data_IF_526929580631
#
_entry.id   IF_526929580631
#
_cell.length_a   1.000
_cell.length_b   1.000
_cell.length_c   1.000
_cell.angle_alpha   90.00
_cell.angle_beta   90.00
_cell.angle_gamma   90.00
#
_symmetry.space_group_name_H-M   'P 1'
#
loop_
_entity.id
_entity.type
_entity.pdbx_description
1 polymer ?
#
# COMPACT_ATOMS: atom_id res chain seq x y z
N UNK A 1 -5.11 60.93 1.56
CA UNK A 1 -4.19 59.97 2.40
C UNK A 1 -5.24 59.13 2.93
N UNK A 2 -5.19 58.43 1.89
CA UNK A 2 -4.67 57.04 1.33
C UNK A 2 -4.59 56.56 2.07
N UNK A 3 -5.37 55.18 1.97
CA UNK A 3 -5.22 54.06 1.44
C UNK A 3 -3.91 53.43 1.67
N UNK A 4 -3.45 52.41 3.13
CA UNK A 4 -2.83 51.65 3.43
C UNK A 4 -3.51 49.87 3.99
N UNK A 5 -4.52 49.86 3.06
CA UNK A 5 -4.95 48.85 3.42
C UNK A 5 -3.91 47.51 2.78
N UNK A 6 -3.36 47.30 3.24
CA UNK A 6 -1.68 46.41 3.10
C UNK A 6 -2.53 45.06 2.41
N UNK A 7 -2.39 45.38 1.18
CA UNK A 7 -2.93 44.05 0.73
C UNK A 7 -1.69 42.82 0.13
N UNK A 8 -1.93 42.23 1.52
CA UNK A 8 -0.98 41.20 1.96
C UNK A 8 -1.39 40.27 0.77
N UNK A 9 -0.84 40.26 -0.29
CA UNK A 9 -0.94 38.51 -1.15
C UNK A 9 -1.28 38.08 -0.23
N UNK A 10 -2.30 36.51 -0.91
CA UNK A 10 -2.82 35.51 0.21
C UNK A 10 -1.31 35.06 0.40
N UNK A 11 -0.83 34.39 1.20
CA UNK A 11 0.72 33.54 1.23
C UNK A 11 0.74 32.34 0.05
N UNK A 12 1.30 32.41 -1.05
CA UNK A 12 1.44 31.14 -1.85
C UNK A 12 2.06 29.95 -0.97
N UNK A 13 1.42 28.76 -1.77
CA UNK A 13 1.33 27.68 -0.44
C UNK A 13 2.60 27.37 -1.60
N UNK A 14 3.79 27.02 -1.61
CA UNK A 14 4.32 26.13 -2.54
C UNK A 14 4.64 24.93 -2.22
N UNK A 15 4.42 24.09 -3.28
CA UNK A 15 4.74 22.32 -2.78
C UNK A 15 5.70 21.99 -3.99
N UNK A 16 6.52 21.32 -3.44
CA UNK A 16 7.78 20.97 -3.62
C UNK A 16 7.21 19.24 -4.32
N UNK A 17 7.60 18.48 -5.17
CA UNK A 17 7.41 17.18 -5.60
C UNK A 17 8.28 16.34 -6.19
N UNK A 18 8.57 15.85 -5.48
CA UNK A 18 8.87 13.93 -6.04
C UNK A 18 8.54 12.85 -6.19
N UNK A 19 8.16 12.76 -7.57
CA UNK A 19 7.17 11.45 -8.32
C UNK A 19 8.05 10.87 -9.24
N UNK A 20 7.64 9.68 -9.10
CA UNK A 20 7.59 9.15 -10.99
C UNK A 20 6.76 9.93 -11.82
N UNK A 21 7.44 9.49 -12.77
CA UNK A 21 6.62 10.45 -14.46
C UNK A 21 5.17 10.38 -14.45
N UNK A 22 4.86 8.73 -13.94
CA UNK A 22 3.60 7.94 -14.46
C UNK A 22 2.53 8.68 -13.02
N UNK A 23 3.26 9.55 -11.82
CA UNK A 23 2.59 9.42 -10.78
C UNK A 23 2.26 10.89 -11.35
N UNK A 24 3.13 11.31 -11.05
CA UNK A 24 2.63 12.96 -11.57
C UNK A 24 2.00 13.23 -12.78
N UNK A 25 2.01 12.57 -13.78
CA UNK A 25 0.95 12.96 -14.68
C UNK A 25 -0.65 12.50 -14.59
N UNK A 26 -0.27 11.42 -14.10
CA UNK A 26 -1.94 10.88 -13.00
C UNK A 26 -2.42 12.01 -12.37
N UNK A 27 -1.83 12.22 -11.28
CA UNK A 27 -2.34 13.09 -9.77
C UNK A 27 -2.03 14.33 -10.12
N UNK A 28 -1.08 14.57 -10.87
CA UNK A 28 -0.73 16.54 -11.21
C UNK A 28 -1.75 16.84 -12.84
N UNK A 29 -2.94 16.56 -12.88
CA UNK A 29 -3.50 17.01 -14.08
C UNK A 29 -3.00 18.49 -14.05
N UNK A 30 -3.52 18.79 -15.32
CA UNK A 30 -3.60 20.60 -15.83
C UNK A 30 -4.68 21.36 -14.97
N UNK A 31 -5.75 20.52 -14.68
CA UNK A 31 -7.29 21.01 -14.23
C UNK A 31 -7.32 20.84 -13.01
N UNK A 32 -6.33 19.86 -12.29
CA UNK A 32 -5.73 19.95 -10.94
C UNK A 32 -5.15 21.47 -10.52
N UNK A 33 -3.92 21.36 -11.37
CA UNK A 33 -2.76 22.58 -11.15
C UNK A 33 -3.33 23.55 -11.18
N UNK A 34 -4.02 24.08 -12.39
CA UNK A 34 -4.80 25.37 -12.62
C UNK A 34 -5.63 25.81 -11.88
N UNK A 35 -6.58 24.89 -11.06
CA UNK A 35 -7.18 25.11 -9.83
C UNK A 35 -6.86 25.34 -8.76
N UNK A 36 -5.84 24.62 -8.11
CA UNK A 36 -4.55 25.04 -6.98
C UNK A 36 -3.96 26.22 -7.28
N UNK A 37 -3.16 26.65 -8.53
CA UNK A 37 -2.80 27.93 -8.51
C UNK A 37 -3.80 29.19 -8.83
N UNK A 38 -4.90 29.58 -8.83
CA UNK A 38 -6.31 30.06 -8.98
C UNK A 38 -6.29 29.90 -7.19
N UNK A 39 -6.27 29.17 -6.62
CA UNK A 39 -6.33 28.96 -5.01
C UNK A 39 -4.75 29.68 -4.02
N UNK A 40 -3.96 29.99 -5.01
CA UNK A 40 -2.56 30.31 -4.39
C UNK A 40 -1.72 29.09 -3.65
N UNK A 41 -1.62 28.18 -4.34
CA UNK A 41 -1.08 26.60 -4.71
C UNK A 41 -0.04 26.54 -5.96
N UNK A 42 0.78 26.67 -5.69
CA UNK A 42 2.14 26.24 -7.09
C UNK A 42 2.82 25.07 -6.36
N UNK A 43 2.84 24.08 -7.99
CA UNK A 43 3.58 23.04 -7.68
C UNK A 43 4.86 23.05 -8.34
N UNK A 44 6.38 22.58 -7.78
CA UNK A 44 7.57 22.57 -8.41
C UNK A 44 7.90 21.33 -7.88
N UNK A 45 8.41 21.08 -9.44
CA UNK A 45 8.99 19.41 -9.61
C UNK A 45 10.55 19.70 -8.79
N UNK A 46 10.96 18.30 -7.94
CA UNK A 46 12.01 18.30 -7.36
C UNK A 46 12.81 17.20 -7.89
N UNK A 47 13.94 17.44 -8.15
CA UNK A 47 15.14 16.36 -8.52
C UNK A 47 15.42 15.66 -7.09
N UNK A 48 15.33 14.42 -6.69
CA UNK A 48 15.28 13.71 -6.02
C UNK A 48 17.56 13.59 -5.63
N UNK A 49 18.13 13.90 -6.83
CA UNK A 49 19.49 14.02 -6.55
C UNK A 49 19.96 15.14 -6.34
N UNK A 50 19.37 16.34 -6.25
CA UNK A 50 19.92 17.44 -6.07
C UNK A 50 19.25 17.89 -4.44
N UNK A 51 20.12 18.83 -3.52
CA UNK A 51 19.33 19.31 -1.95
C UNK A 51 18.23 19.84 -2.30
N UNK A 52 17.19 19.94 -1.43
CA UNK A 52 15.97 20.24 -1.41
C UNK A 52 16.34 22.56 -1.16
N UNK A 53 17.07 23.06 -1.07
CA UNK A 53 17.58 24.22 -0.95
C UNK A 53 17.82 25.13 -1.82
N UNK A 54 18.68 24.32 -2.80
CA UNK A 54 19.04 24.94 -4.12
C UNK A 54 18.10 24.84 -4.78
N UNK A 55 16.87 23.99 -4.91
CA UNK A 55 15.98 23.81 -6.39
C UNK A 55 14.93 24.99 -5.98
N UNK A 56 14.71 25.17 -7.43
CA UNK A 56 13.85 26.32 -7.62
C UNK A 56 12.54 26.24 -7.05
N UNK A 57 11.60 26.84 -6.25
CA UNK A 57 11.00 27.32 -5.69
C UNK A 57 11.10 27.18 -4.47
N UNK A 58 11.92 27.18 -3.43
CA UNK A 58 12.30 27.09 -2.01
C UNK A 58 12.39 28.24 -1.14
N UNK A 59 11.86 28.38 -0.18
CA UNK A 59 11.10 27.44 0.81
C UNK A 59 10.12 27.11 0.21
N UNK A 60 10.03 25.73 0.72
CA UNK A 60 8.57 24.89 0.66
C UNK A 60 7.71 24.80 1.79
N UNK A 61 6.46 24.96 1.48
CA UNK A 61 5.34 24.76 2.41
C UNK A 61 5.18 22.97 2.74
N UNK A 62 4.91 23.29 1.45
CA UNK A 62 4.98 21.27 1.75
C UNK A 62 5.85 20.16 0.52
N UNK A 63 6.34 19.24 0.75
CA UNK A 63 6.86 18.33 0.41
C UNK A 63 6.32 17.20 -0.10
N UNK A 64 5.93 16.73 -1.17
CA UNK A 64 5.04 15.57 -1.65
C UNK A 64 5.89 14.34 -2.32
N UNK A 65 6.06 13.45 -1.59
CA UNK A 65 7.15 12.01 -2.34
C UNK A 65 6.54 11.18 -2.11
N UNK A 66 7.13 10.19 -3.51
CA UNK A 66 6.76 8.68 -4.18
C UNK A 66 8.12 8.55 -4.31
N UNK A 67 9.34 8.53 -4.15
CA UNK A 67 10.81 7.80 -4.35
C UNK A 67 10.66 6.51 -4.37
N UNK A 68 11.10 5.73 -5.77
CA UNK A 68 11.03 4.15 -5.28
C UNK A 68 11.83 3.61 -4.41
N UNK A 69 11.83 2.72 -3.69
CA UNK A 69 12.92 1.98 -2.88
C UNK A 69 14.12 1.58 -3.47
N UNK A 70 13.66 1.26 -4.52
CA UNK A 70 14.90 0.28 -5.62
C UNK A 70 15.76 1.97 -6.42
N UNK A 71 15.53 2.93 -5.96
CA UNK A 71 16.09 3.89 -6.81
C UNK A 71 17.51 4.42 -5.60
N UNK A 72 18.52 4.39 -6.55
CA UNK A 72 19.61 4.29 -6.24
C UNK A 72 19.82 5.92 -5.43
N UNK A 73 19.03 7.29 -5.73
CA UNK A 73 19.07 8.42 -4.61
C UNK A 73 18.75 8.21 -3.57
N UNK A 74 17.79 7.25 -3.45
CA UNK A 74 16.63 6.76 -2.17
C UNK A 74 17.38 7.10 -0.79
N UNK A 75 18.45 6.83 -0.41
CA UNK A 75 18.99 6.86 0.70
C UNK A 75 19.23 8.13 1.14
N UNK A 76 19.63 8.96 0.32
CA UNK A 76 20.59 10.16 0.30
C UNK A 76 19.20 11.11 0.07
N UNK A 77 17.93 10.78 -0.56
CA UNK A 77 16.64 11.43 -0.37
C UNK A 77 16.33 11.88 0.49
N UNK A 78 16.00 10.41 1.30
CA UNK A 78 15.00 10.45 2.74
C UNK A 78 16.39 10.60 3.59
N UNK A 79 17.07 11.23 4.01
CA UNK A 79 17.93 11.99 4.22
C UNK A 79 17.88 13.36 4.41
N UNK A 80 17.96 13.74 3.10
CA UNK A 80 17.68 15.38 2.96
C UNK A 80 16.57 15.73 3.29
N UNK A 81 15.60 14.79 3.27
CA UNK A 81 13.91 15.22 4.06
C UNK A 81 14.09 15.03 5.33
N UNK A 82 14.29 14.27 6.01
CA UNK A 82 14.55 14.34 7.59
C UNK A 82 15.04 15.66 7.89
N UNK A 83 16.53 16.20 7.31
CA UNK A 83 17.18 17.31 7.62
C UNK A 83 15.96 18.19 7.51
N UNK A 84 15.32 18.71 6.19
CA UNK A 84 14.48 19.60 5.57
C UNK A 84 13.23 19.72 6.92
N UNK A 85 13.05 18.59 7.62
CA UNK A 85 11.84 18.55 7.98
C UNK A 85 12.35 18.99 9.44
N UNK A 86 13.57 18.83 10.14
CA UNK A 86 13.88 19.75 10.98
C UNK A 86 14.68 20.91 10.91
N UNK A 87 14.73 21.51 9.99
CA UNK A 87 15.20 23.01 9.84
C UNK A 87 13.95 23.86 9.39
N UNK A 88 13.19 23.02 8.88
CA UNK A 88 11.72 23.50 8.56
C UNK A 88 10.29 23.38 9.17
N UNK A 89 10.55 23.35 10.58
CA UNK A 89 9.20 23.02 11.52
C UNK A 89 8.02 22.66 10.72
N UNK A 90 7.74 23.99 10.41
CA UNK A 90 6.24 23.99 9.68
C UNK A 90 6.06 23.72 8.62
N UNK A 91 7.05 23.55 7.92
CA UNK A 91 7.00 22.80 6.28
C UNK A 91 6.59 21.09 6.76
N UNK A 92 5.19 20.70 5.54
CA UNK A 92 4.46 19.36 5.43
C UNK A 92 5.47 18.51 5.00
N UNK A 93 5.91 16.91 5.07
CA UNK A 93 6.70 16.13 4.38
C UNK A 93 5.59 15.13 4.18
N UNK A 94 4.72 14.99 3.14
CA UNK A 94 3.75 14.30 2.68
C UNK A 94 4.68 13.21 2.47
N UNK A 95 4.61 12.13 2.52
CA UNK A 95 5.57 10.40 2.50
C UNK A 95 7.34 10.64 3.70
N UNK A 96 7.22 11.30 4.74
CA UNK A 96 8.31 11.35 5.22
C UNK A 96 8.56 9.93 5.39
N UNK A 97 10.03 9.66 5.41
CA UNK A 97 10.41 7.97 5.30
C UNK A 97 10.14 7.34 6.47
N UNK A 98 10.11 7.81 7.92
CA UNK A 98 10.22 7.26 9.29
C UNK A 98 8.72 6.97 8.98
N UNK A 99 7.44 7.34 8.43
CA UNK A 99 6.09 7.51 8.93
C UNK A 99 5.74 6.30 7.33
N UNK A 100 6.66 6.30 6.30
CA UNK A 100 6.30 5.37 5.09
C UNK A 100 6.56 4.17 6.15
N UNK A 101 7.63 3.90 6.51
CA UNK A 101 8.14 2.52 6.96
C UNK A 101 7.30 2.04 7.70
N UNK A 102 6.13 2.83 8.32
CA UNK A 102 5.27 1.58 9.30
C UNK A 102 4.24 1.11 8.36
N UNK A 103 4.59 1.40 7.08
CA UNK A 103 3.15 1.23 6.27
C UNK A 103 3.64 0.39 5.01
N UNK A 104 5.22 0.52 4.97
CA UNK A 104 5.86 -0.68 4.18
C UNK A 104 6.39 -2.04 4.38
N UNK A 105 6.62 -2.43 5.81
CA UNK A 105 6.55 -3.68 6.62
C UNK A 105 5.69 -4.28 6.92
N UNK A 106 4.74 -5.44 6.24
CA UNK A 106 4.21 -6.25 6.25
C UNK A 106 3.82 -6.81 7.88
N UNK A 107 4.90 -7.10 8.06
CA UNK A 107 5.20 -7.75 9.78
C UNK A 107 4.28 -7.21 10.04
N UNK A 108 4.55 -5.56 10.67
CA UNK A 108 3.92 -4.55 11.38
C UNK A 108 3.26 -3.85 11.05
N UNK A 109 3.10 -3.74 9.55
CA UNK A 109 1.92 -2.20 9.39
C UNK A 109 0.47 -2.63 9.58
N UNK A 110 0.07 -3.83 10.33
CA UNK A 110 -1.32 -4.33 10.64
C UNK A 110 -1.17 -3.72 12.33
N UNK A 111 -0.28 -3.74 13.04
CA UNK A 111 -0.30 -3.56 14.18
C UNK A 111 -1.27 -3.09 14.65
N UNK A 112 -1.27 -1.45 14.28
CA UNK A 112 -2.18 -0.38 14.52
C UNK A 112 -3.61 -0.81 14.16
N UNK A 113 -3.73 -1.79 13.55
CA UNK A 113 -5.71 -2.23 13.52
C UNK A 113 -6.20 -2.72 14.95
N UNK A 114 -5.44 -3.73 15.77
CA UNK A 114 -5.77 -4.10 16.63
C UNK A 114 -5.59 -2.91 17.90
N UNK A 115 -5.53 -1.80 17.83
CA UNK A 115 -5.58 -0.80 18.72
C UNK A 115 -6.74 0.47 17.76
N UNK A 116 -7.68 0.35 16.96
CA UNK A 116 -8.32 1.16 16.23
C UNK A 116 -9.29 1.46 16.63
N UNK A 117 -10.06 0.58 17.86
CA UNK A 117 -10.80 0.23 18.65
C UNK A 117 -12.45 0.60 17.81
N UNK A 118 -12.47 -0.02 16.61
CA UNK A 118 -13.61 0.65 15.86
C UNK A 118 -14.50 -1.99 16.19
N UNK A 119 -15.74 -1.37 15.88
CA UNK A 119 -16.51 -2.72 16.00
C UNK A 119 -16.22 -3.66 14.90
N UNK A 120 -16.60 -4.68 15.05
CA UNK A 120 -16.15 -5.75 13.97
C UNK A 120 -15.05 -5.14 12.89
N UNK A 121 -13.70 -4.59 13.35
CA UNK A 121 -12.67 -4.95 12.40
C UNK A 121 -11.57 -5.71 12.99
N UNK A 122 -10.62 -6.29 12.66
CA UNK A 122 -9.35 -6.94 12.85
C UNK A 122 -8.95 -7.19 11.19
N UNK A 123 -6.99 -7.81 12.21
CA UNK A 123 -6.57 -7.98 10.90
C UNK A 123 -6.33 -9.57 10.91
N UNK A 124 -6.41 -9.95 9.62
CA UNK A 124 -6.03 -11.87 10.06
C UNK A 124 -4.63 -11.58 10.51
N UNK A 125 -4.47 -13.31 11.01
CA UNK A 125 -3.51 -13.66 12.02
C UNK A 125 -2.10 -13.54 10.54
N UNK A 126 -1.50 -13.12 11.54
CA UNK A 126 0.09 -13.77 10.70
C UNK A 126 0.98 -13.58 11.03
N UNK A 127 2.35 -14.26 10.60
CA UNK A 127 3.63 -14.05 11.02
C UNK A 127 4.97 -13.76 10.81
N UNK A 128 6.20 -13.50 10.66
CA UNK A 128 6.96 -13.47 9.45
C UNK A 128 8.04 -15.15 9.87
N UNK A 129 8.12 -15.37 8.74
CA UNK A 129 9.24 -16.25 8.17
C UNK A 129 10.29 -15.87 7.91
N UNK A 130 11.71 -16.19 8.28
CA UNK A 130 13.06 -16.51 7.98
C UNK A 130 14.10 -17.19 7.92
N UNK A 131 14.74 -16.78 6.70
CA UNK A 131 16.05 -17.71 6.41
C UNK A 131 16.41 -18.57 7.11
N UNK A 132 16.32 -18.23 8.82
CA UNK A 132 16.81 -18.69 9.80
C UNK A 132 15.80 -20.28 10.27
N UNK A 133 14.65 -19.70 9.80
CA UNK A 133 13.31 -21.17 10.58
C UNK A 133 13.58 -22.62 9.66
N UNK A 134 13.48 -23.30 10.65
CA UNK A 134 13.15 -24.66 10.22
C UNK A 134 12.19 -25.32 10.34
N UNK A 135 12.10 -26.51 10.00
CA UNK A 135 10.71 -27.14 9.91
C UNK A 135 9.76 -27.03 10.95
N UNK A 136 10.95 -27.10 12.09
CA UNK A 136 9.99 -27.59 13.12
C UNK A 136 9.60 -26.48 13.78
N UNK A 137 10.49 -25.05 13.55
CA UNK A 137 10.45 -23.66 14.56
C UNK A 137 9.44 -23.03 13.51
N UNK A 138 9.09 -23.33 12.65
CA UNK A 138 7.98 -22.50 11.19
C UNK A 138 6.58 -23.81 11.93
N UNK A 139 6.15 -24.62 12.35
CA UNK A 139 5.13 -25.65 12.21
C UNK A 139 5.22 -25.47 13.94
N UNK A 140 5.86 -24.79 14.67
CA UNK A 140 5.61 -23.99 16.49
C UNK A 140 5.39 -22.20 15.96
N UNK A 141 5.88 -21.90 15.61
CA UNK A 141 5.50 -20.55 15.34
C UNK A 141 3.88 -20.50 14.63
N UNK A 142 3.59 -21.30 13.62
CA UNK A 142 2.12 -21.37 12.97
C UNK A 142 1.46 -21.71 14.30
N UNK A 143 1.52 -22.42 14.83
CA UNK A 143 0.67 -22.96 16.01
C UNK A 143 0.70 -21.87 16.76
N UNK A 144 1.16 -22.02 17.84
CA UNK A 144 2.01 -20.53 18.62
C UNK A 144 1.13 -19.42 18.15
N UNK A 145 0.78 -18.50 17.11
CA UNK A 145 -0.05 -17.93 16.85
C UNK A 145 -1.46 -18.21 16.61
N UNK A 146 -1.58 -19.78 16.45
CA UNK A 146 -2.91 -20.07 15.99
C UNK A 146 -3.44 -20.15 14.56
N UNK A 147 -2.70 -19.66 13.34
CA UNK A 147 -2.48 -20.01 11.88
C UNK A 147 -3.56 -20.78 11.66
N UNK A 148 -4.16 -20.52 10.79
CA UNK A 148 -5.06 -21.74 9.79
C UNK A 148 -4.98 -21.69 8.02
N UNK A 149 -5.01 -22.75 7.71
CA UNK A 149 -4.97 -22.89 6.38
C UNK A 149 -6.01 -22.38 5.35
N UNK A 150 -6.32 -22.12 3.97
CA UNK A 150 -5.25 -21.54 3.56
C UNK A 150 -4.39 -20.20 3.91
N UNK A 151 -2.98 -20.23 3.64
CA UNK A 151 -2.50 -19.15 3.72
C UNK A 151 -2.06 -18.24 2.57
N UNK A 152 -2.08 -16.95 3.07
CA UNK A 152 -1.44 -16.12 2.04
C UNK A 152 -0.28 -16.11 2.05
N UNK A 153 1.10 -16.07 1.28
CA UNK A 153 2.55 -15.78 1.07
C UNK A 153 2.76 -14.53 0.82
N UNK A 154 3.37 -13.76 1.28
CA UNK A 154 3.86 -12.61 0.57
C UNK A 154 5.20 -11.81 1.38
N UNK A 155 5.84 -11.23 0.27
CA UNK A 155 7.22 -10.50 0.52
C UNK A 155 7.08 -9.96 1.75
N UNK A 156 8.07 -9.48 2.66
CA UNK A 156 7.84 -8.96 3.90
C UNK A 156 7.49 -7.58 3.52
N UNK A 157 8.80 -6.90 2.83
CA UNK A 157 9.06 -6.01 2.49
C UNK A 157 8.09 -5.41 0.86
N UNK A 158 6.67 -4.00 1.34
CA UNK A 158 6.00 -3.56 0.45
C UNK A 158 6.38 -1.65 0.20
N UNK A 159 7.82 -2.12 -0.93
CA UNK A 159 8.37 -0.73 -1.30
C UNK A 159 7.59 -0.27 -2.66
N UNK A 160 6.87 -0.91 -3.18
CA UNK A 160 6.46 -1.00 -4.98
C UNK A 160 7.48 -1.28 -5.66
N UNK A 161 8.44 -2.09 -5.90
CA UNK A 161 9.00 -2.47 -6.62
C UNK A 161 8.41 -4.13 -7.09
N UNK A 162 8.59 -4.61 -7.85
CA UNK A 162 7.47 -5.37 -9.18
C UNK A 162 7.54 -6.78 -7.82
N UNK A 163 8.91 -7.07 -7.19
CA UNK A 163 8.59 -8.38 -6.22
C UNK A 163 8.64 -8.15 -5.22
N UNK A 164 7.61 -7.14 -5.26
CA UNK A 164 7.09 -6.81 -3.76
C UNK A 164 5.33 -7.37 -3.86
N UNK A 165 5.20 -7.26 -4.87
CA UNK A 165 3.94 -7.45 -5.66
C UNK A 165 3.27 -9.40 -5.81
N UNK A 166 4.66 -10.60 -5.28
CA UNK A 166 4.24 -11.47 -5.53
C UNK A 166 3.41 -12.00 -4.64
N UNK A 167 2.32 -12.73 -4.66
CA UNK A 167 1.72 -13.41 -3.67
C UNK A 167 1.55 -14.73 -4.10
N UNK A 168 1.34 -15.73 -2.99
CA UNK A 168 0.90 -17.29 -3.07
C UNK A 168 0.28 -17.70 -2.23
N UNK A 169 -0.79 -18.41 -2.75
CA UNK A 169 -1.40 -19.19 -1.70
C UNK A 169 -1.19 -20.64 -1.19
N UNK A 170 -1.01 -20.69 0.12
CA UNK A 170 -0.12 -21.86 0.71
C UNK A 170 -1.56 -22.84 1.22
N UNK A 171 -1.67 -23.70 1.04
CA UNK A 171 -2.85 -24.80 1.15
C UNK A 171 -2.23 -25.65 2.36
N UNK A 172 -1.35 -26.23 2.69
CA UNK A 172 -0.54 -26.91 3.09
C UNK A 172 0.59 -27.44 4.27
N UNK A 173 1.05 -28.03 4.82
CA UNK A 173 2.40 -28.70 4.91
C UNK A 173 3.42 -28.53 3.57
N UNK A 174 3.04 -29.47 2.64
CA UNK A 174 3.82 -29.34 1.46
C UNK A 174 3.78 -28.17 1.34
N UNK A 175 2.78 -27.31 1.37
CA UNK A 175 3.61 -25.87 0.70
C UNK A 175 4.03 -24.75 1.53
N UNK A 176 3.96 -24.91 2.78
CA UNK A 176 4.64 -24.26 3.83
C UNK A 176 6.45 -24.80 3.63
N UNK A 177 6.81 -25.96 2.96
CA UNK A 177 7.67 -26.51 3.14
C UNK A 177 8.31 -26.24 1.41
N UNK A 178 7.54 -26.30 0.87
CA UNK A 178 8.22 -25.61 -0.88
C UNK A 178 8.55 -23.92 -0.56
N UNK A 179 7.91 -23.43 -0.06
CA UNK A 179 7.78 -21.90 0.31
C UNK A 179 9.45 -21.72 1.19
N UNK A 180 9.70 -22.48 2.25
CA UNK A 180 11.18 -22.94 3.39
C UNK A 180 12.07 -22.84 2.12
N UNK A 181 11.84 -24.07 1.48
CA UNK A 181 12.74 -24.31 0.23
C UNK A 181 13.04 -23.37 -0.53
N UNK A 182 12.20 -22.55 -0.73
CA UNK A 182 12.49 -21.47 -2.42
C UNK A 182 11.91 -21.79 -3.72
N UNK A 183 10.72 -22.80 -3.30
CA UNK A 183 10.18 -23.47 -4.39
C UNK A 183 8.97 -22.97 -4.85
N UNK A 184 8.52 -22.00 -4.05
CA UNK A 184 7.48 -20.70 -4.32
C UNK A 184 8.02 -19.57 -5.28
N UNK A 185 7.87 -19.52 -6.48
CA UNK A 185 8.40 -18.72 -7.37
C UNK A 185 7.47 -17.09 -6.74
N UNK A 186 8.67 -16.26 -6.60
CA UNK A 186 8.55 -14.81 -6.92
C UNK A 186 7.93 -14.51 -5.31
N UNK A 187 8.04 -15.59 -3.96
CA UNK A 187 8.26 -15.45 -2.80
C UNK A 187 9.58 -15.64 -2.20
N UNK A 188 10.56 -14.97 -1.65
CA UNK A 188 11.08 -15.50 -0.96
C UNK A 188 11.49 -15.36 0.52
N UNK A 189 12.20 -15.63 1.50
CA UNK A 189 12.00 -15.61 2.68
C UNK A 189 13.36 -14.36 2.90
N UNK A 190 13.00 -13.45 3.64
CA UNK A 190 11.80 -13.46 4.86
C UNK A 190 10.31 -12.88 4.29
N UNK A 191 9.72 -13.54 4.59
CA UNK A 191 8.22 -13.25 3.78
C UNK A 191 6.97 -13.18 5.47
N UNK A 192 6.25 -12.70 5.26
CA UNK A 192 4.99 -12.92 5.80
C UNK A 192 4.14 -13.82 5.58
N UNK A 193 3.45 -15.04 6.01
CA UNK A 193 3.01 -16.08 6.12
C UNK A 193 1.46 -15.50 6.90
N UNK A 194 -0.06 -15.08 6.19
CA UNK A 194 -1.01 -14.41 6.63
C UNK A 194 -2.37 -15.75 6.38
N UNK A 195 -3.17 -15.85 7.33
CA UNK A 195 -4.44 -16.54 7.21
C UNK A 195 -5.06 -15.96 5.91
N UNK A 196 -5.78 -16.77 5.05
CA UNK A 196 -6.56 -15.96 3.90
C UNK A 196 -7.94 -16.22 4.89
N UNK A 197 -8.43 -15.29 4.06
CA UNK A 197 -9.97 -15.03 4.12
C UNK A 197 -10.65 -14.99 3.22
N UNK A 198 -11.92 -15.37 3.41
CA UNK A 198 -12.86 -15.66 2.07
C UNK A 198 -13.78 -14.53 2.34
N UNK A 199 -13.92 -13.54 1.36
CA UNK A 199 -14.44 -12.28 1.14
C UNK A 199 -15.16 -11.51 -0.30
N UNK A 200 -15.77 -13.07 -0.60
CA UNK A 200 -16.27 -13.04 -1.64
C UNK A 200 -15.48 -11.73 -3.08
N UNK A 201 -14.22 -12.13 -2.79
CA UNK A 201 -13.91 -11.48 -4.65
C UNK A 201 -13.74 -10.21 -4.26
N UNK A 202 -14.06 -9.45 -3.21
CA UNK A 202 -14.35 -7.97 -3.04
C UNK A 202 -13.41 -7.16 -2.17
N UNK A 203 -12.92 -6.32 -3.20
CA UNK A 203 -11.67 -5.32 -1.62
C UNK A 203 -12.42 -4.24 -1.73
N UNK A 204 -12.55 -3.39 -0.74
CA UNK A 204 -12.55 -2.17 -0.19
C UNK A 204 -11.86 -1.17 -0.55
N UNK A 205 -11.42 -0.45 -1.33
CA UNK A 205 -9.95 0.14 -1.28
C UNK A 205 -10.56 1.13 -0.49
N UNK A 206 -9.70 1.85 0.50
CA UNK A 206 -10.26 2.96 1.80
C UNK A 206 -8.88 4.01 1.10
N UNK A 207 -8.98 5.16 0.53
CA UNK A 207 -7.92 5.96 0.02
C UNK A 207 -8.55 7.35 1.01
N UNK A 208 -6.92 7.97 1.66
CA UNK A 208 -7.03 8.88 2.96
C UNK A 208 -6.16 10.22 2.44
N UNK A 209 -6.66 11.60 2.37
CA UNK A 209 -5.82 12.68 2.28
C UNK A 209 -6.46 13.21 3.95
N UNK A 210 -4.99 13.23 4.73
CA UNK A 210 -5.72 14.19 5.82
C UNK A 210 -6.59 13.97 6.58
N UNK A 211 -7.30 14.30 6.65
CA UNK A 211 -9.14 13.84 7.05
C UNK A 211 -10.23 14.23 5.71
N UNK A 212 -9.78 14.19 4.61
CA UNK A 212 -10.30 13.63 3.73
C UNK A 212 -10.42 12.09 3.29
N UNK A 213 -11.49 11.06 3.40
CA UNK A 213 -11.33 9.67 3.35
C UNK A 213 -12.67 9.79 1.99
N UNK A 214 -12.19 8.59 0.68
CA UNK A 214 -13.24 8.10 -0.01
C UNK A 214 -12.86 6.63 0.18
N UNK A 215 -13.52 6.03 -0.99
CA UNK A 215 -13.66 4.44 -0.97
C UNK A 215 -14.31 4.05 -2.30
N UNK A 216 -13.15 2.74 -2.75
CA UNK A 216 -14.05 2.15 -3.92
C UNK A 216 -14.01 0.84 -3.63
N UNK A 217 -14.95 0.33 -4.62
CA UNK A 217 -14.51 -1.17 -4.29
C UNK A 217 -14.20 -1.69 -5.74
N UNK A 218 -13.47 -2.78 -5.63
CA UNK A 218 -12.40 -3.74 -6.19
C UNK A 218 -12.77 -4.92 -6.43
N UNK A 219 -12.32 -5.82 -8.05
CA UNK A 219 -12.61 -7.25 -8.07
C UNK A 219 -10.91 -7.55 -6.72
N UNK A 220 -11.22 -8.47 -5.88
CA UNK A 220 -9.92 -9.46 -5.38
C UNK A 220 -10.07 -10.65 -5.35
N UNK A 221 -9.02 -11.42 -5.01
CA UNK A 221 -8.78 -12.63 -4.73
C UNK A 221 -10.41 -13.54 -4.52
N UNK A 222 -10.42 -14.40 -5.78
CA UNK A 222 -12.20 -15.51 -5.23
C UNK A 222 -11.69 -16.17 -3.68
N UNK A 223 -12.89 -16.30 -3.07
CA UNK A 223 -13.33 -17.19 -2.48
C UNK A 223 -12.40 -18.82 -2.52
N UNK A 224 -11.45 -19.25 -1.86
CA UNK A 224 -10.91 -20.66 -1.68
C UNK A 224 -12.18 -21.82 -1.05
N UNK A 225 -12.36 -22.88 -1.64
CA UNK A 225 -13.35 -24.05 -1.41
C UNK A 225 -12.49 -24.79 -0.40
N UNK A 226 -12.57 -24.67 0.83
CA UNK A 226 -12.39 -25.33 1.86
C UNK A 226 -12.56 -26.99 1.99
N UNK A 227 -12.21 -27.95 1.31
CA UNK A 227 -12.56 -28.96 1.02
C UNK A 227 -12.15 -29.55 2.76
N UNK A 228 -13.02 -29.72 3.76
CA UNK A 228 -12.97 -30.38 4.95
C UNK A 228 -12.29 -31.96 4.70
N UNK A 229 -11.62 -32.57 5.40
CA UNK A 229 -10.04 -33.24 4.90
C UNK A 229 -11.07 -34.45 5.29
N UNK A 230 -11.67 -35.05 3.79
CA UNK A 230 -12.05 -36.46 4.43
C UNK A 230 -12.55 -37.04 2.40
N UNK A 231 -12.23 -36.42 1.36
CA UNK A 231 -12.55 -36.84 0.60
C UNK A 231 -11.45 -36.43 -0.68
N UNK A 232 -9.65 -37.41 -0.82
CA UNK A 232 -9.31 -37.45 -2.04
C UNK A 232 -9.73 -37.21 -3.05
N UNK A 233 -9.98 -35.87 -3.96
CA UNK A 233 -10.42 -35.95 -5.29
C UNK A 233 -8.95 -34.76 -5.60
N UNK A 234 -8.41 -35.80 -6.78
CA UNK A 234 -7.91 -34.89 -7.67
C UNK A 234 -7.90 -33.48 -8.38
N UNK A 235 -7.90 -32.49 -7.73
CA UNK A 235 -7.46 -31.23 -8.60
C UNK A 235 -6.61 -30.80 -8.24
N UNK A 236 -6.35 -30.08 -9.61
CA UNK A 236 -4.92 -29.53 -10.00
C UNK A 236 -4.79 -28.38 -9.18
N UNK A 237 -4.42 -28.04 -8.03
CA UNK A 237 -3.35 -27.34 -7.22
C UNK A 237 -2.48 -28.04 -7.28
N UNK A 238 -0.97 -27.28 -8.46
CA UNK A 238 0.13 -27.88 -8.51
C UNK A 238 1.11 -28.85 -7.20
N UNK A 239 1.49 -29.90 -7.84
CA UNK A 239 2.22 -31.10 -6.88
C UNK A 239 2.72 -30.65 -5.62
N UNK A 240 3.18 -29.45 -5.15
CA UNK A 240 3.61 -28.64 -4.38
C UNK A 240 2.98 -28.28 -3.03
N UNK A 241 1.31 -28.05 -3.25
CA UNK A 241 0.52 -27.53 -2.27
C UNK A 241 0.45 -25.97 -2.10
N UNK A 242 1.08 -25.17 -2.96
CA UNK A 242 1.67 -23.85 -3.49
C UNK A 242 0.87 -23.26 -4.38
N UNK A 243 0.36 -22.43 -4.49
CA UNK A 243 -0.06 -21.73 -6.32
C UNK A 243 -0.01 -20.28 -6.26
N UNK A 244 1.08 -19.65 -6.96
CA UNK A 244 1.54 -18.36 -6.97
C UNK A 244 0.41 -17.92 -7.59
N UNK A 245 -0.05 -16.56 -7.18
CA UNK A 245 -1.11 -16.21 -7.44
C UNK A 245 -1.39 -15.00 -9.20
N UNK A 246 -1.52 -14.91 -10.14
CA UNK A 246 -1.28 -13.74 -10.85
C UNK A 246 -2.21 -12.52 -10.06
N UNK A 247 -1.46 -11.11 -10.62
CA UNK A 247 -2.40 -9.84 -10.26
C UNK A 247 -3.77 -9.91 -10.65
N UNK A 248 -4.37 -9.75 -9.64
CA UNK A 248 -5.75 -9.74 -10.06
C UNK A 248 -6.62 -8.84 -10.81
N UNK A 249 -5.82 -7.76 -11.91
CA UNK A 249 -5.89 -7.64 -12.94
C UNK A 249 -5.95 -8.50 -14.41
N UNK A 250 -5.24 -9.26 -14.16
CA UNK A 250 -4.61 -10.29 -14.56
C UNK A 250 -5.85 -11.14 -15.31
N UNK A 251 -7.06 -11.10 -14.40
CA UNK A 251 -7.87 -12.17 -14.45
C UNK A 251 -9.21 -11.91 -15.34
N UNK A 252 -9.02 -10.18 -15.75
CA UNK A 252 -9.85 -9.29 -16.77
C UNK A 252 -10.05 -9.05 -17.75
N UNK A 253 -8.51 -10.15 -18.31
CA UNK A 253 -8.05 -9.46 -20.02
C UNK A 253 -7.95 -11.40 -20.78
N UNK A 254 -9.18 -11.04 -21.53
CA UNK A 254 -9.13 -11.12 -22.83
C UNK A 254 -8.32 -10.56 -23.90
N UNK A 255 -7.21 -11.04 -24.08
CA UNK A 255 -6.34 -10.38 -24.91
C UNK A 255 -6.42 -8.69 -25.56
N UNK A 256 -5.57 -8.46 -24.46
CA UNK A 256 -4.64 -7.09 -24.87
C UNK A 256 -3.55 -6.81 -23.46
N UNK A 257 -2.24 -6.85 -24.35
CA UNK A 257 -0.68 -6.82 -23.57
C UNK A 257 -0.59 -5.35 -22.71
N UNK A 258 -0.85 -5.17 -21.89
CA UNK A 258 0.02 -4.12 -21.39
C UNK A 258 0.05 -4.22 -19.54
N UNK A 259 1.23 -4.49 -19.66
CA UNK A 259 1.66 -4.91 -17.97
C UNK A 259 1.61 -2.89 -17.00
N UNK A 260 1.65 -3.34 -15.69
CA UNK A 260 1.50 -2.82 -14.94
C UNK A 260 0.51 -1.59 -14.03
N UNK A 261 0.92 -1.64 -12.94
CA UNK A 261 0.05 -1.08 -11.76
C UNK A 261 -1.50 -0.08 -11.98
N UNK A 262 -2.50 -1.10 -11.76
CA UNK A 262 -4.10 0.26 -11.51
C UNK A 262 -3.73 0.48 -9.97
N UNK A 263 -3.27 1.50 -9.85
CA UNK A 263 -3.41 2.18 -8.90
C UNK A 263 -4.42 3.47 -9.30
N UNK A 264 -5.43 3.19 -10.13
CA UNK A 264 -6.36 3.96 -11.29
C UNK A 264 -7.39 3.82 -10.49
N UNK A 265 -7.81 4.99 -10.31
CA UNK A 265 -9.49 5.26 -10.05
C UNK A 265 -10.55 5.10 -11.69
N UNK A 266 -10.33 4.06 -12.20
CA UNK A 266 -11.27 3.73 -13.11
C UNK A 266 -12.57 2.98 -12.79
N UNK A 267 -13.48 3.45 -13.40
CA UNK A 267 -14.82 3.27 -13.15
C UNK A 267 -14.84 2.34 -13.93
N UNK A 268 -15.01 1.01 -13.94
CA UNK A 268 -15.34 0.11 -14.98
C UNK A 268 -16.60 -0.70 -14.31
N UNK A 269 -17.50 -0.05 -15.16
CA UNK A 269 -18.54 -1.09 -15.20
C UNK A 269 -19.03 -2.28 -16.51
N UNK A 270 -19.61 -2.90 -15.48
CA UNK A 270 -20.10 -4.10 -16.33
C UNK A 270 -18.80 -5.40 -16.64
N UNK A 271 -19.26 -5.90 -15.24
CA UNK A 271 -19.34 -7.26 -15.37
C UNK A 271 -19.49 -8.38 -14.06
N UNK A 272 -20.55 -9.10 -13.84
CA UNK A 272 -21.35 -10.04 -12.78
C UNK A 272 -20.73 -10.07 -11.18
N UNK A 273 -20.77 -8.86 -10.47
CA UNK A 273 -20.23 -9.13 -9.12
C UNK A 273 -20.47 -10.29 -8.26
N UNK A 274 -19.73 -10.51 -7.78
CA UNK A 274 -20.39 -11.61 -6.53
C UNK A 274 -20.57 -10.41 -5.39
N UNK A 275 -21.74 -10.56 -4.98
CA UNK A 275 -22.50 -9.22 -4.82
C UNK A 275 -22.10 -8.84 -3.35
N UNK A 276 -21.36 -8.57 -2.75
CA UNK A 276 -20.75 -8.29 -1.33
C UNK A 276 -21.01 -6.80 -1.08
N UNK A 277 -22.05 -6.47 -0.34
CA UNK A 277 -22.43 -5.31 -0.36
C UNK A 277 -21.03 -3.98 0.77
N UNK A 278 -21.01 -3.00 0.20
CA UNK A 278 -19.83 -2.23 0.74
C UNK A 278 -19.77 -2.11 2.15
N UNK A 279 -19.56 -2.29 2.75
CA UNK A 279 -19.83 -1.43 4.26
C UNK A 279 -20.04 -0.28 4.10
N UNK A 280 -20.44 0.00 5.47
CA UNK A 280 -20.95 1.61 5.73
C UNK A 280 -20.08 2.50 5.72
N UNK A 281 -20.72 3.43 4.39
CA UNK A 281 -19.39 4.87 4.02
C UNK A 281 -18.84 5.20 5.61
N UNK A 282 -20.15 5.29 6.75
CA UNK A 282 -19.18 6.21 8.09
C UNK A 282 -18.38 5.17 8.87
N UNK A 283 -18.65 3.95 8.47
CA UNK A 283 -17.65 3.01 9.13
C UNK A 283 -16.11 2.92 8.10
N UNK A 284 -16.18 3.06 6.96
CA UNK A 284 -15.31 2.93 5.66
C UNK A 284 -14.28 4.55 6.75
N UNK A 285 -15.12 5.53 6.90
CA UNK A 285 -14.30 6.68 7.35
C UNK A 285 -13.66 7.31 8.49
N UNK A 286 -14.55 6.42 9.61
CA UNK A 286 -13.98 6.16 10.96
C UNK A 286 -12.49 5.40 11.01
N UNK A 287 -12.25 4.46 10.40
CA UNK A 287 -11.48 3.63 9.79
C UNK A 287 -10.45 4.40 9.47
N UNK A 288 -10.36 5.01 8.26
CA UNK A 288 -9.84 6.08 7.51
C UNK A 288 -8.88 6.63 8.46
N UNK A 289 -9.77 7.73 8.91
CA UNK A 289 -9.04 8.63 9.81
C UNK A 289 -8.92 8.02 10.96
N UNK A 290 -8.84 7.03 11.99
CA UNK A 290 -8.36 6.21 12.77
C UNK A 290 -6.81 5.90 12.17
N UNK A 291 -6.77 5.27 11.17
CA UNK A 291 -5.48 4.80 10.92
C UNK A 291 -4.41 6.25 10.23
N UNK A 292 -4.77 7.04 9.63
CA UNK A 292 -4.34 8.63 10.12
C UNK A 292 -3.92 9.26 10.73
N UNK A 293 -4.65 9.20 11.98
CA UNK A 293 -4.68 9.91 13.43
C UNK A 293 -3.32 9.17 13.84
N UNK A 294 -3.75 7.16 14.05
CA UNK A 294 -2.39 6.97 14.57
C UNK A 294 -1.27 6.11 13.85
N UNK A 295 -1.17 6.32 12.74
CA UNK A 295 -0.44 6.43 12.04
C UNK A 295 0.75 7.37 11.42
N UNK A 296 0.04 8.32 11.68
CA UNK A 296 0.68 9.78 11.39
C UNK A 296 0.97 9.84 9.67
N UNK A 297 0.31 9.43 8.97
CA UNK A 297 0.44 9.43 7.73
C UNK A 297 -0.16 10.00 6.86
N UNK A 298 -0.25 11.54 6.46
CA UNK A 298 -1.41 12.15 5.89
C UNK A 298 -1.97 11.36 4.47
N UNK A 299 -1.30 10.47 3.56
CA UNK A 299 -1.74 10.11 2.23
C UNK A 299 -1.09 8.61 2.46
N UNK A 300 -2.19 7.61 2.18
CA UNK A 300 -2.15 6.21 1.99
C UNK A 300 -3.11 5.73 0.81
N UNK A 301 -2.66 4.79 0.27
CA UNK A 301 -3.61 4.36 -1.00
C UNK A 301 -3.75 4.75 -2.50
N UNK A 302 -2.58 6.22 -2.26
CA UNK A 302 -2.41 6.67 -3.50
C UNK A 302 -1.76 6.32 -4.64
#
# INVERSE_FOLDING_TARGET
DDDDDDDARPDVIKVGYALTAKKASRMLSDALVARCSARGVEFYPLDPAIDIDAQRGHPFDVILQKVPGSDGVKADWDERLRQYATAQPLARIVGLPDLVKRVTNRGTMLDVVHSLGVENVSAPRQVVLTPRDDAESISQIISDAGLKPPYLAKALICDGSEHSHSVAIIHDQGGIEALRQGRVSGIELPCVLQEYVNHGGCLFKVYVVGESVTSATRRSLPDLVVHSSSSSSNHDYGDEGAVVVPRVSRFTQSASDDDEDEDGGGDGDGNEQQHVPPPDDAVLRDIGLRLHAKLGVDLFNF
#
